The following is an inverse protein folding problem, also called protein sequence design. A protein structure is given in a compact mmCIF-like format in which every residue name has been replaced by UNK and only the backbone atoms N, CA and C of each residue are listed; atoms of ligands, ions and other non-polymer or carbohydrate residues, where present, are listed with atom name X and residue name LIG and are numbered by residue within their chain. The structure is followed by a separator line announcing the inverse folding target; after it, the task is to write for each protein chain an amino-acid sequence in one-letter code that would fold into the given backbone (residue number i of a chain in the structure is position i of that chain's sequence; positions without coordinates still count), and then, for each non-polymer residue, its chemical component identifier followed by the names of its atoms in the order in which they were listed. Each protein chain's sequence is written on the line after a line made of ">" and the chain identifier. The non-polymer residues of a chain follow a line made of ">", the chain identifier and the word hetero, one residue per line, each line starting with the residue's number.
data_IF_249447812242
#
_entry.id   IF_249447812242
#
_cell.length_a   1.000
_cell.length_b   1.000
_cell.length_c   1.000
_cell.angle_alpha   90.00
_cell.angle_beta   90.00
_cell.angle_gamma   90.00
#
_symmetry.space_group_name_H-M   'P 1'
#
loop_
_entity.id
_entity.type
_entity.pdbx_description
1 polymer ?
#
# COMPACT_ATOMS: atom_id res chain seq x y z
N UNK A 1 -9.91 4.91 0.89
CA UNK A 1 -9.86 3.53 0.39
C UNK A 1 -10.24 2.09 1.47
N UNK A 2 -10.28 1.74 0.76
CA UNK A 2 -11.37 0.01 1.22
C UNK A 2 -10.05 -0.97 1.65
N UNK A 3 -10.29 -1.41 2.44
CA UNK A 3 -9.21 -2.76 2.94
C UNK A 3 -10.08 -3.63 3.30
N UNK A 4 -10.08 -5.02 2.80
CA UNK A 4 -10.07 -6.36 3.02
C UNK A 4 -10.54 -6.61 5.01
N UNK A 5 -11.66 -6.97 5.33
CA UNK A 5 -11.34 -6.74 6.98
C UNK A 5 -10.38 -7.82 7.62
N UNK A 6 -9.82 -8.57 7.23
CA UNK A 6 -9.03 -9.48 7.55
C UNK A 6 -7.91 -8.75 7.78
N UNK A 7 -7.59 -7.81 6.81
CA UNK A 7 -6.30 -7.53 6.41
C UNK A 7 -6.19 -6.05 7.51
N UNK A 8 -7.65 -5.67 7.88
CA UNK A 8 -7.45 -4.65 9.18
C UNK A 8 -6.70 -5.06 9.97
N UNK A 9 -7.43 -5.97 10.54
CA UNK A 9 -5.89 -7.18 10.89
C UNK A 9 -5.04 -6.82 11.36
N UNK A 10 -4.61 -7.31 10.40
CA UNK A 10 -3.28 -7.69 10.13
C UNK A 10 -2.18 -6.30 10.44
N UNK A 11 -2.58 -5.29 10.06
CA UNK A 11 -2.32 -3.84 9.95
C UNK A 11 -2.04 -3.13 11.60
N UNK A 12 -3.29 -3.49 12.09
CA UNK A 12 -3.19 -3.19 13.65
C UNK A 12 -2.36 -4.50 14.62
N UNK A 13 -2.17 -5.33 14.20
CA UNK A 13 -1.39 -6.05 14.90
C UNK A 13 0.41 -6.02 14.27
N UNK A 14 0.90 -5.86 13.38
CA UNK A 14 1.97 -5.93 13.00
C UNK A 14 2.08 -4.77 14.10
N UNK A 15 3.79 -5.39 14.71
CA UNK A 15 4.41 -4.39 15.72
C UNK A 15 6.13 -4.14 15.24
N UNK A 16 5.78 -3.77 13.65
CA UNK A 16 7.18 -3.81 13.16
C UNK A 16 6.63 -2.17 12.35
N UNK A 17 7.44 -1.18 11.95
CA UNK A 17 7.47 -0.43 10.72
C UNK A 17 7.17 -1.10 9.25
N UNK A 18 6.15 -0.87 8.70
CA UNK A 18 5.99 -0.89 7.46
C UNK A 18 5.21 -0.33 6.40
N UNK A 19 5.28 -0.35 4.77
CA UNK A 19 4.29 0.47 4.01
C UNK A 19 3.48 -0.81 3.91
N UNK A 20 2.08 -0.83 3.30
CA UNK A 20 1.23 -1.31 3.04
C UNK A 20 1.27 -1.44 1.36
N UNK A 21 0.97 -2.95 0.74
CA UNK A 21 0.89 -3.04 -0.83
C UNK A 21 0.04 -4.02 -0.89
N UNK A 22 -0.62 -4.09 -2.33
CA UNK A 22 -1.10 -4.85 -2.89
C UNK A 22 -0.91 -5.25 -4.19
N UNK A 23 -2.01 -6.44 -4.53
CA UNK A 23 -1.59 -6.64 -6.08
C UNK A 23 -1.98 -5.54 -6.89
N UNK A 24 -1.68 -5.77 -8.32
CA UNK A 24 -1.08 -4.22 -9.04
C UNK A 24 -2.49 -4.44 -9.74
N UNK A 25 -4.28 -3.42 -9.41
CA UNK A 25 -4.72 -2.87 -9.91
C UNK A 25 -5.21 -1.80 -10.40
N UNK A 26 -4.63 -1.00 -10.36
CA UNK A 26 -4.90 0.49 -10.31
C UNK A 26 -4.28 1.08 -12.09
N UNK A 27 -4.74 2.03 -12.60
CA UNK A 27 -4.27 2.29 -14.35
C UNK A 27 -2.86 3.15 -14.05
N UNK A 28 -2.78 3.30 -13.01
CA UNK A 28 -1.39 4.30 -12.93
C UNK A 28 -1.26 4.59 -11.05
N UNK A 29 -0.81 3.16 -11.34
CA UNK A 29 -0.04 2.78 -9.60
C UNK A 29 0.93 3.58 -9.45
N UNK A 30 1.31 4.03 -8.00
CA UNK A 30 3.10 3.88 -7.71
C UNK A 30 2.96 2.33 -7.47
N UNK A 31 4.29 1.84 -8.12
CA UNK A 31 4.89 0.60 -7.60
C UNK A 31 5.65 0.50 -6.83
N UNK A 32 5.85 -0.70 -6.47
CA UNK A 32 6.81 -1.03 -4.86
C UNK A 32 7.82 -2.13 -5.58
N UNK A 33 8.83 -1.66 -5.23
CA UNK A 33 9.96 -3.03 -5.82
C UNK A 33 10.53 -3.10 -4.75
N UNK A 34 10.58 -4.85 -4.55
CA UNK A 34 10.65 -5.56 -3.27
C UNK A 34 11.89 -6.37 -3.50
N UNK A 35 12.89 -6.70 -2.82
CA UNK A 35 13.89 -7.24 -2.69
C UNK A 35 13.34 -8.86 -2.19
N UNK A 36 14.37 -9.71 -1.57
CA UNK A 36 14.25 -11.13 -1.25
C UNK A 36 13.62 -11.28 0.13
N UNK A 37 13.79 -10.31 1.22
CA UNK A 37 13.66 -10.30 2.56
C UNK A 37 12.21 -9.58 2.65
N UNK A 38 11.47 -9.34 1.50
CA UNK A 38 10.12 -8.70 1.45
C UNK A 38 10.00 -7.28 1.76
N UNK A 39 11.34 -6.67 1.66
CA UNK A 39 11.24 -5.19 1.96
C UNK A 39 11.01 -4.15 0.78
N UNK A 40 10.39 -3.19 0.93
CA UNK A 40 10.51 -2.29 -0.53
C UNK A 40 11.76 -1.73 -0.32
N UNK A 41 12.64 -1.71 -1.80
CA UNK A 41 13.82 -1.23 -1.74
C UNK A 41 13.97 0.24 -2.89
N UNK A 42 12.25 0.39 -3.55
CA UNK A 42 12.33 1.65 -4.33
C UNK A 42 10.80 1.80 -4.87
N UNK A 43 10.52 3.20 -5.29
CA UNK A 43 8.97 3.07 -5.47
C UNK A 43 9.16 3.65 -6.68
N UNK A 44 8.54 3.35 -7.85
CA UNK A 44 8.62 3.76 -9.46
C UNK A 44 7.14 4.21 -9.86
N UNK A 45 7.58 4.33 -10.63
CA UNK A 45 5.61 5.21 -11.36
C UNK A 45 5.82 3.98 -13.13
N UNK A 46 6.94 3.62 -13.56
CA UNK A 46 6.78 3.01 -14.34
C UNK A 46 6.74 1.06 -14.36
N UNK A 47 7.25 0.65 -13.06
CA UNK A 47 6.80 -0.77 -12.90
C UNK A 47 7.40 -1.29 -12.03
N UNK A 48 6.81 -2.18 -11.30
CA UNK A 48 7.00 -2.59 -9.60
C UNK A 48 6.62 -4.21 -9.36
N UNK A 49 7.04 -5.03 -8.35
CA UNK A 49 6.20 -5.91 -7.78
C UNK A 49 4.90 -6.16 -7.40
N UNK A 50 4.35 -4.93 -6.60
CA UNK A 50 3.67 -4.84 -6.19
C UNK A 50 2.70 -2.97 -5.77
N UNK A 51 1.44 -2.89 -5.59
CA UNK A 51 1.21 -1.52 -5.90
C UNK A 51 0.86 -1.03 -4.61
N UNK A 52 1.78 -0.02 -4.17
CA UNK A 52 2.01 0.75 -2.69
C UNK A 52 0.26 1.46 -2.45
N UNK A 53 -0.61 1.25 -1.90
CA UNK A 53 -1.79 1.45 -0.60
C UNK A 53 -1.45 2.49 0.20
N UNK A 54 -2.31 2.81 1.03
CA UNK A 54 -2.24 3.43 2.24
C UNK A 54 -1.94 2.99 3.32
N UNK A 55 -1.75 2.26 4.16
CA UNK A 55 -1.98 1.81 5.58
C UNK A 55 -0.14 1.63 5.62
N UNK A 56 0.19 2.54 6.71
CA UNK A 56 1.79 2.40 6.61
C UNK A 56 2.04 2.70 8.21
N UNK A 57 2.95 1.91 8.95
CA UNK A 57 3.28 2.35 10.35
C UNK A 57 4.52 2.95 10.15
N UNK A 58 4.92 3.99 10.99
CA UNK A 58 6.33 4.74 11.42
C UNK A 58 6.14 5.48 12.77
N UNK A 59 7.86 4.79 13.08
CA UNK A 59 7.89 6.48 14.34
C UNK A 59 7.75 7.47 14.56
N UNK A 60 6.76 8.57 15.16
CA UNK A 60 6.52 9.58 15.15
C UNK A 60 7.98 10.39 14.71
N UNK A 61 8.76 10.54 14.86
CA UNK A 61 10.02 11.37 14.97
C UNK A 61 10.34 10.66 13.38
N UNK A 62 9.99 9.84 12.61
CA UNK A 62 10.53 9.67 11.27
C UNK A 62 9.92 10.47 10.27
N UNK A 63 8.15 10.96 10.34
CA UNK A 63 7.60 11.92 9.69
C UNK A 63 8.19 13.36 9.58
N UNK A 64 8.19 13.53 8.40
CA UNK A 64 8.54 15.17 7.70
C UNK A 64 7.66 15.37 6.79
N UNK A 65 7.71 16.69 6.90
CA UNK A 65 7.09 17.57 5.41
C UNK A 65 7.47 16.97 4.21
N UNK A 66 6.97 16.87 3.38
CA UNK A 66 6.89 17.07 2.10
C UNK A 66 5.99 17.71 0.97
N UNK A 67 6.83 18.04 -0.04
CA UNK A 67 5.91 18.56 -1.07
C UNK A 67 5.56 18.01 -1.82
N UNK A 68 6.22 17.37 -2.50
CA UNK A 68 5.62 16.41 -3.27
C UNK A 68 4.43 14.62 -3.03
N UNK A 69 4.85 13.90 -4.20
CA UNK A 69 3.65 12.41 -3.19
C UNK A 69 4.17 12.34 -2.04
N UNK A 70 3.03 11.44 -1.46
CA UNK A 70 3.40 11.46 -0.19
C UNK A 70 4.73 10.40 0.26
N UNK A 71 4.52 8.99 -1.07
CA UNK A 71 5.37 8.05 -1.23
C UNK A 71 6.90 8.60 -0.85
N UNK A 72 7.36 10.21 -1.25
CA UNK A 72 9.00 10.37 -1.52
C UNK A 72 8.91 10.65 0.24
N UNK A 73 7.62 11.13 1.13
CA UNK A 73 8.01 10.48 2.93
C UNK A 73 8.93 9.32 3.06
N UNK A 74 8.56 8.41 2.49
CA UNK A 74 9.74 7.04 3.06
C UNK A 74 10.48 6.98 2.42
N UNK A 75 10.61 7.33 0.91
CA UNK A 75 12.20 7.21 0.24
C UNK A 75 13.31 7.53 1.15
N UNK A 76 13.41 7.88 1.94
CA UNK A 76 14.92 8.20 2.63
C UNK A 76 14.81 7.17 3.78
N UNK A 77 13.98 6.38 4.34
CA UNK A 77 13.64 5.42 5.08
C UNK A 77 14.02 3.86 4.51
N UNK A 78 14.25 3.75 3.40
CA UNK A 78 14.33 2.68 2.05
C UNK A 78 15.52 1.54 3.32
N UNK A 79 15.73 0.50 3.39
CA UNK A 79 14.76 -0.59 3.07
C UNK A 79 13.90 -0.24 4.18
N UNK A 80 12.33 -0.69 3.94
CA UNK A 80 11.10 -1.04 4.55
C UNK A 80 10.53 -1.87 4.52
N UNK A 81 10.03 -2.87 5.76
CA UNK A 81 9.57 -4.07 5.24
C UNK A 81 7.83 -3.70 4.55
N UNK A 82 7.30 -4.57 4.26
CA UNK A 82 6.17 -4.97 3.57
C UNK A 82 4.86 -5.41 4.19
N UNK A 83 4.07 -4.50 4.02
CA UNK A 83 2.97 -5.55 4.73
C UNK A 83 1.68 -5.82 3.55
N UNK A 84 1.73 -6.98 2.74
CA UNK A 84 0.51 -7.25 2.15
C UNK A 84 -0.92 -7.23 2.12
N UNK A 85 -1.88 -6.10 1.57
CA UNK A 85 -3.25 -6.09 2.25
C UNK A 85 -4.13 -5.72 0.80
N UNK A 86 -5.11 -6.41 1.21
CA UNK A 86 -6.39 -6.58 -0.11
C UNK A 86 -6.83 -5.03 0.19
N UNK A 87 -6.30 -4.27 -0.23
CA UNK A 87 -7.01 -2.61 -0.58
C UNK A 87 -7.50 -2.11 -2.08
N UNK A 88 -7.80 -1.29 -1.89
CA UNK A 88 -8.59 -0.87 -3.25
C UNK A 88 -8.67 0.96 -3.10
N UNK A 89 -7.65 1.74 -3.89
CA UNK A 89 -8.07 3.07 -3.95
C UNK A 89 -8.60 3.66 -4.35
N UNK A 90 -9.69 4.71 -4.35
CA UNK A 90 -10.52 4.85 -5.16
C UNK A 90 -10.67 6.37 -5.16
N UNK A 91 -10.17 6.80 -6.87
CA UNK A 91 -10.27 8.17 -7.04
C UNK A 91 -10.90 8.39 -8.25
N UNK A 92 -10.97 7.53 -8.86
CA UNK A 92 -12.20 7.35 -10.23
C UNK A 92 -13.23 7.03 -10.41
N UNK A 93 -14.01 6.89 -11.21
CA UNK A 93 -15.28 6.22 -11.16
C UNK A 93 -14.77 4.55 -11.43
N UNK A 94 -13.67 4.37 -12.11
CA UNK A 94 -13.65 3.24 -12.50
C UNK A 94 -12.56 2.44 -11.31
N UNK A 95 -12.22 3.28 -10.59
CA UNK A 95 -11.53 2.79 -9.18
C UNK A 95 -13.06 2.25 -8.37
N UNK A 96 -14.22 3.22 -8.19
CA UNK A 96 -15.08 2.84 -7.39
C UNK A 96 -15.91 1.45 -8.07
N UNK A 97 -16.10 1.38 -9.05
CA UNK A 97 -16.59 0.09 -9.87
C UNK A 97 -15.60 -1.40 -9.56
N UNK A 98 -14.25 -0.61 -9.58
CA UNK A 98 -13.81 -2.05 -8.95
C UNK A 98 -13.48 -2.13 -7.09
N UNK A 99 -13.51 -1.22 -6.67
CA UNK A 99 -14.21 -0.95 -5.35
C UNK A 99 -15.14 -1.89 -4.88
N UNK A 100 -16.62 -1.80 -5.53
CA UNK A 100 -17.75 -2.57 -5.70
C UNK A 100 -17.60 -4.04 -6.04
N UNK A 101 -16.96 -4.47 -7.19
CA UNK A 101 -16.69 -5.67 -7.40
C UNK A 101 -15.59 -5.84 -6.43
N UNK A 102 -14.76 -5.52 -5.57
CA UNK A 102 -13.80 -6.23 -4.35
C UNK A 102 -14.76 -6.48 -3.32
N UNK A 103 -15.90 -5.87 -2.74
CA UNK A 103 -16.51 -5.71 -1.75
C UNK A 103 -17.71 -6.84 -1.90
N UNK A 104 -17.98 -6.77 -3.12
CA UNK A 104 -19.29 -7.98 -3.43
C UNK A 104 -18.13 -9.32 -3.16
N UNK A 105 -16.92 -9.02 -3.62
CA UNK A 105 -15.50 -10.70 -3.40
C UNK A 105 -15.56 -11.08 -2.02
N UNK A 106 -15.36 -10.26 -1.20
CA UNK A 106 -15.78 -10.59 0.13
C UNK A 106 -16.67 -10.92 1.17
N UNK A 107 -17.48 -10.39 0.54
CA UNK A 107 -19.28 -10.50 1.37
C UNK A 107 -19.86 -12.27 0.98
N UNK A 108 -18.84 -12.51 -0.34
CA UNK A 108 -19.20 -13.93 -0.54
C UNK A 108 -18.28 -15.10 0.05
N UNK A 109 -17.65 -14.91 1.04
CA UNK A 109 -16.84 -15.66 1.98
C UNK A 109 -17.14 -16.16 3.13
#
# INVERSE_FOLDING_TARGET
>A
MLVHPEDIGKCLNYDREYIGCSDIVSDEPVYVIVNENNECIAFSRDNGDFEWVGPACFKKEKLRFVTNNVYNLFESELPIPILRVRARDIDTYDDYIRAKNFVGEWSNE
#
